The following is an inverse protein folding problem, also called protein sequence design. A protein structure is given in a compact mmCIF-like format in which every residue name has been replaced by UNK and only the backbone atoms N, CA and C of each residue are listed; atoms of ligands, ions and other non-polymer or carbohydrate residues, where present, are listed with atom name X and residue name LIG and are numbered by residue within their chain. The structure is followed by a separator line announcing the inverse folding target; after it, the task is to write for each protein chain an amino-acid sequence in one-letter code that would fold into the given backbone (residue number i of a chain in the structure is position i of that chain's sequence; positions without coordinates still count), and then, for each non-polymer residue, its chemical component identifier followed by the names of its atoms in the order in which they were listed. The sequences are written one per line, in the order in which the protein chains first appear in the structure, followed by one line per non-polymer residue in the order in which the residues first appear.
data_IF_846607795543
#
_entry.id   IF_846607795543
#
_cell.length_a   1.000
_cell.length_b   1.000
_cell.length_c   1.000
_cell.angle_alpha   90.00
_cell.angle_beta   90.00
_cell.angle_gamma   90.00
#
_symmetry.space_group_name_H-M   'P 1'
#
loop_
_entity.id
_entity.type
_entity.pdbx_description
1 polymer ?
#
# COMPACT_ATOMS: atom_id res chain seq x y z
N UNK A 1 0.76 5.44 -12.28
CA UNK A 1 1.17 3.70 -12.51
C UNK A 1 1.98 3.13 -11.97
N UNK A 2 2.52 2.16 -11.16
CA UNK A 2 3.62 1.44 -11.20
C UNK A 2 4.16 0.79 -12.24
N UNK A 3 5.51 0.89 -12.61
CA UNK A 3 6.13 0.81 -13.58
C UNK A 3 6.53 -0.66 -13.32
N UNK A 4 6.39 -1.63 -14.80
CA UNK A 4 7.15 -2.54 -14.58
C UNK A 4 8.18 -2.59 -14.05
N UNK A 5 8.62 -4.06 -13.64
CA UNK A 5 10.06 -4.27 -13.78
C UNK A 5 10.66 -4.25 -14.77
N UNK A 6 11.95 -4.74 -14.91
CA UNK A 6 12.62 -4.98 -15.82
C UNK A 6 13.61 -6.20 -15.96
N UNK A 7 13.75 -6.86 -16.74
CA UNK A 7 14.26 -8.21 -16.78
C UNK A 7 15.06 -8.32 -15.89
N UNK A 8 15.91 -7.23 -15.57
CA UNK A 8 17.56 -7.38 -14.78
C UNK A 8 16.54 -7.33 -13.62
N UNK A 9 15.84 -6.69 -13.10
CA UNK A 9 15.04 -5.89 -12.24
C UNK A 9 14.36 -7.35 -11.24
N UNK A 10 13.68 -8.12 -12.05
CA UNK A 10 13.45 -9.20 -11.95
C UNK A 10 14.67 -10.27 -11.55
N UNK A 11 15.12 -10.40 -12.23
CA UNK A 11 15.96 -11.41 -11.52
C UNK A 11 16.98 -11.24 -10.54
N UNK A 12 16.90 -9.95 -9.85
CA UNK A 12 17.62 -9.41 -8.88
C UNK A 12 16.71 -8.94 -7.86
N UNK A 13 15.45 -9.16 -7.62
CA UNK A 13 14.40 -8.93 -7.16
C UNK A 13 14.28 -9.99 -5.94
N UNK A 14 14.88 -11.21 -5.71
CA UNK A 14 14.94 -12.14 -5.06
C UNK A 14 13.50 -12.78 -3.93
N UNK A 15 13.22 -12.64 -2.62
CA UNK A 15 12.03 -12.88 -1.92
C UNK A 15 11.46 -12.00 -1.65
N UNK A 16 9.77 -12.08 -1.91
CA UNK A 16 8.73 -10.59 -1.66
C UNK A 16 9.28 -10.71 -0.19
N UNK A 17 9.06 -9.25 0.21
CA UNK A 17 8.73 -9.05 2.10
C UNK A 17 7.29 -9.34 2.24
N UNK A 18 6.46 -9.09 1.30
CA UNK A 18 4.93 -9.57 1.58
C UNK A 18 4.13 -9.30 0.14
N UNK A 19 3.33 -10.50 0.39
CA UNK A 19 2.67 -11.21 -0.96
C UNK A 19 1.15 -10.40 -0.86
N UNK A 20 0.29 -9.85 -1.75
CA UNK A 20 -0.71 -9.59 -1.75
C UNK A 20 -1.54 -10.54 -2.56
N UNK A 21 -3.03 -11.01 -2.85
CA UNK A 21 -3.52 -11.43 -3.31
C UNK A 21 -4.75 -10.79 -4.03
N UNK A 22 -5.16 -11.14 -4.90
CA UNK A 22 -6.18 -10.45 -5.15
C UNK A 22 -7.32 -11.45 -5.73
N UNK A 23 -8.44 -11.57 -5.12
CA UNK A 23 -9.52 -12.16 -5.65
C UNK A 23 -10.55 -11.22 -5.93
N UNK A 24 -10.66 -10.33 -7.02
CA UNK A 24 -11.66 -10.09 -7.55
C UNK A 24 -13.07 -10.58 -7.93
N UNK A 25 -13.25 -11.53 -8.04
CA UNK A 25 -14.60 -12.53 -8.11
C UNK A 25 -15.34 -13.39 -7.24
N UNK A 26 -14.50 -13.05 -6.00
CA UNK A 26 -14.48 -14.19 -4.60
C UNK A 26 -15.26 -13.16 -3.87
N UNK A 27 -16.44 -13.61 -3.34
CA UNK A 27 -17.42 -13.01 -2.33
C UNK A 27 -17.46 -13.22 -1.07
N UNK A 28 -17.37 -12.88 -0.01
CA UNK A 28 -17.33 -13.26 1.08
C UNK A 28 -19.11 -13.24 1.43
N UNK A 29 -19.88 -14.62 1.27
CA UNK A 29 -21.48 -14.46 1.25
C UNK A 29 -21.80 -14.79 2.53
N UNK A 30 -21.26 -15.28 3.33
CA UNK A 30 -21.47 -15.25 5.12
C UNK A 30 -21.08 -14.41 5.41
N UNK A 31 -21.25 -12.82 5.17
CA UNK A 31 -20.09 -12.00 5.56
C UNK A 31 -20.24 -11.36 7.30
N UNK A 32 -22.11 -11.39 7.29
CA UNK A 32 -22.94 -10.49 8.61
C UNK A 32 -22.82 -11.66 9.47
N UNK A 33 -22.78 -13.10 9.56
CA UNK A 33 -22.19 -14.24 10.29
C UNK A 33 -20.46 -13.45 10.62
N UNK A 34 -19.46 -13.23 9.77
CA UNK A 34 -18.16 -12.88 10.21
C UNK A 34 -18.19 -11.69 11.09
N UNK A 35 -19.37 -10.92 11.31
CA UNK A 35 -19.22 -9.36 11.73
C UNK A 35 -18.47 -8.35 10.70
N UNK A 36 -18.60 -8.68 9.74
CA UNK A 36 -18.00 -7.83 8.44
C UNK A 36 -19.18 -6.71 7.36
N UNK A 37 -18.85 -5.64 7.20
CA UNK A 37 -19.87 -4.80 6.82
C UNK A 37 -20.47 -5.50 5.38
N UNK A 38 -19.73 -6.01 4.33
CA UNK A 38 -19.84 -6.00 2.84
C UNK A 38 -19.39 -7.38 2.46
N UNK A 39 -19.68 -8.15 1.59
CA UNK A 39 -19.10 -9.13 0.85
C UNK A 39 -18.19 -9.14 0.05
N UNK A 40 -17.19 -7.32 0.08
CA UNK A 40 -15.90 -7.29 0.11
C UNK A 40 -15.45 -7.07 1.28
N UNK A 41 -14.23 -7.59 1.26
CA UNK A 41 -12.58 -7.87 2.32
C UNK A 41 -11.31 -7.44 2.03
N UNK A 42 -10.87 -7.12 2.48
CA UNK A 42 -9.22 -7.05 2.97
C UNK A 42 -8.92 -7.42 3.92
N UNK A 43 -8.38 -8.26 4.01
CA UNK A 43 -7.55 -9.56 5.46
C UNK A 43 -6.32 -9.64 5.52
N UNK A 44 -5.76 -8.94 6.22
CA UNK A 44 -4.23 -9.33 6.98
C UNK A 44 -3.90 -10.04 7.26
N UNK A 45 -2.88 -10.96 7.05
CA UNK A 45 -1.74 -11.87 8.33
C UNK A 45 -0.40 -10.83 8.37
N UNK A 46 -0.01 -10.50 9.60
CA UNK A 46 0.98 -9.78 9.56
C UNK A 46 2.00 -10.41 10.29
N UNK A 47 1.92 -11.78 10.80
CA UNK A 47 2.99 -12.74 10.83
C UNK A 47 3.26 -13.59 9.30
N UNK A 48 2.66 -14.14 8.92
CA UNK A 48 2.67 -14.52 7.36
C UNK A 48 3.37 -13.68 6.19
N UNK A 49 3.12 -12.05 6.80
CA UNK A 49 2.89 -10.86 6.02
C UNK A 49 2.29 -10.75 4.40
N UNK A 50 1.19 -11.38 4.09
CA UNK A 50 0.52 -11.84 3.41
C UNK A 50 -0.67 -10.62 3.67
N UNK A 51 -1.80 -10.75 2.46
CA UNK A 51 -2.86 -9.73 2.59
C UNK A 51 -3.50 -10.47 1.05
N UNK A 52 -5.01 -10.30 1.89
CA UNK A 52 -6.21 -11.17 0.74
C UNK A 52 -7.53 -10.17 0.94
N UNK A 53 -7.21 -9.73 -0.68
CA UNK A 53 -8.32 -8.68 -1.06
C UNK A 53 -9.80 -9.77 -1.77
N UNK A 54 -10.73 -9.20 -1.17
CA UNK A 54 -11.76 -10.02 -2.32
C UNK A 54 -12.86 -9.15 -2.82
N UNK A 55 -13.38 -9.75 -3.59
CA UNK A 55 -14.70 -8.64 -4.27
C UNK A 55 -14.49 -7.64 -4.72
N UNK A 56 -13.03 -6.82 -5.45
CA UNK A 56 -13.05 -5.64 -5.77
C UNK A 56 -12.00 -5.65 -7.00
N UNK A 57 -12.01 -5.14 -7.78
CA UNK A 57 -11.29 -4.79 -9.17
C UNK A 57 -10.27 -3.18 -8.82
N UNK A 58 -10.28 -2.85 -7.88
CA UNK A 58 -9.70 -1.55 -7.45
C UNK A 58 -8.79 -1.33 -7.00
N UNK A 59 -7.37 -1.09 -8.21
CA UNK A 59 -5.99 -2.23 -7.31
C UNK A 59 -5.47 -1.42 -6.52
N UNK A 60 -6.05 -0.39 -6.35
CA UNK A 60 -5.96 0.95 -4.91
C UNK A 60 -5.93 0.33 -3.59
N UNK A 61 -6.59 -0.98 -3.66
CA UNK A 61 -6.54 -1.77 -2.40
C UNK A 61 -5.12 -2.52 -1.89
N UNK A 62 -4.49 -3.14 -2.54
CA UNK A 62 -3.29 -3.01 -2.81
C UNK A 62 -2.12 -2.05 -2.33
N UNK A 63 -2.53 -1.17 -2.75
CA UNK A 63 -1.40 0.19 -2.66
C UNK A 63 -1.77 0.27 -1.19
N UNK A 64 -2.94 0.40 -0.68
CA UNK A 64 -3.55 1.11 0.58
C UNK A 64 -3.24 0.22 1.54
N UNK A 65 -3.41 -1.14 1.39
CA UNK A 65 -3.13 -2.43 2.28
C UNK A 65 -1.67 -2.26 2.87
N UNK A 66 -0.32 -2.01 1.80
CA UNK A 66 0.67 -1.87 2.29
C UNK A 66 0.79 -0.95 2.89
N UNK A 67 0.44 0.54 2.59
CA UNK A 67 0.09 1.28 3.61
C UNK A 67 -0.16 0.94 4.35
N UNK A 68 -1.10 0.72 5.34
CA UNK A 68 -1.70 0.01 6.28
C UNK A 68 -0.64 -0.83 6.98
N UNK A 69 0.28 -1.71 6.30
CA UNK A 69 0.98 -2.21 7.04
C UNK A 69 2.70 -1.29 7.41
N UNK A 70 2.46 -0.84 6.33
CA UNK A 70 4.22 0.47 6.79
C UNK A 70 3.60 1.39 8.04
N UNK A 71 2.49 1.73 8.19
CA UNK A 71 2.03 2.27 9.36
C UNK A 71 2.30 2.09 10.55
N UNK A 72 2.01 0.26 10.48
CA UNK A 72 2.07 -0.73 11.77
C UNK A 72 3.30 -0.86 11.76
N UNK A 73 4.48 -1.50 11.10
CA UNK A 73 5.40 -1.79 11.57
C UNK A 73 6.30 -0.55 11.38
N UNK A 74 6.58 0.14 10.49
CA UNK A 74 7.83 1.65 11.03
C UNK A 74 7.54 2.31 12.14
N UNK A 75 6.12 2.40 12.63
CA UNK A 75 6.28 2.88 14.76
C UNK A 75 7.19 2.01 15.01
N UNK A 76 6.98 0.85 15.31
CA UNK A 76 7.95 -0.21 15.52
C UNK A 76 9.13 -0.03 15.49
N UNK A 77 10.03 0.47 14.63
CA UNK A 77 11.53 0.75 14.22
C UNK A 77 11.70 2.10 14.76
N UNK A 78 10.65 2.88 15.09
CA UNK A 78 11.15 4.16 15.27
C UNK A 78 11.08 5.16 13.75
N UNK A 79 10.36 4.68 13.52
CA UNK A 79 10.15 5.24 11.64
C UNK A 79 9.17 5.87 11.54
N UNK A 80 8.74 7.22 11.47
CA UNK A 80 7.63 7.75 10.98
C UNK A 80 7.19 6.96 9.69
N UNK A 81 5.80 7.14 9.67
CA UNK A 81 4.89 6.62 8.77
C UNK A 81 4.10 7.91 8.05
N UNK A 82 4.07 8.46 7.04
CA UNK A 82 2.85 9.57 7.31
C UNK A 82 2.22 9.12 5.12
N UNK A 83 1.28 9.95 5.12
CA UNK A 83 0.07 10.15 4.01
C UNK A 83 1.15 11.40 3.35
N UNK A 84 2.04 11.23 2.77
CA UNK A 84 2.29 12.60 2.30
C UNK A 84 3.24 12.24 0.80
N UNK A 85 3.57 13.38 0.10
CA UNK A 85 4.40 13.12 -0.90
C UNK A 85 5.88 14.24 -0.29
N UNK A 86 6.88 13.35 -0.54
CA UNK A 86 8.42 14.11 -0.45
C UNK A 86 9.29 14.66 -2.37
N UNK A 87 9.64 15.60 -1.85
CA UNK A 87 11.02 16.15 -2.98
C UNK A 87 11.90 16.29 -2.27
N UNK A 88 12.82 15.71 -3.35
CA UNK A 88 14.86 15.66 -2.75
C UNK A 88 15.37 16.80 -4.15
N UNK A 89 16.46 16.87 -3.40
CA UNK A 89 17.37 17.59 -4.57
C UNK A 89 18.11 16.42 -5.26
N UNK A 90 18.78 16.57 -6.77
CA UNK A 90 19.34 15.71 -7.24
C UNK A 90 20.43 14.49 -6.16
N UNK A 91 21.20 15.57 -5.46
CA UNK A 91 22.12 14.84 -4.44
C UNK A 91 21.62 14.17 -2.76
N UNK A 92 19.95 14.30 -2.83
CA UNK A 92 19.09 13.58 -1.71
C UNK A 92 19.85 14.42 -0.03
N UNK A 93 20.17 15.31 -0.63
CA UNK A 93 20.73 16.45 0.89
C UNK A 93 19.30 17.57 1.45
N UNK A 94 18.71 17.59 0.96
CA UNK A 94 17.76 18.30 0.98
C UNK A 94 16.53 17.91 0.44
N UNK A 95 15.50 17.65 1.70
CA UNK A 95 14.15 17.02 1.32
C UNK A 95 12.69 17.65 2.10
N UNK A 96 11.98 18.47 1.11
CA UNK A 96 10.80 18.18 1.81
C UNK A 96 9.85 17.68 1.13
N UNK A 97 8.81 17.81 2.46
CA UNK A 97 7.67 16.68 2.91
C UNK A 97 6.36 17.41 2.64
N UNK A 98 5.15 16.96 1.91
CA UNK A 98 3.87 17.69 1.21
C UNK A 98 2.99 16.43 2.56
N UNK A 99 2.57 17.24 3.51
CA UNK A 99 1.65 16.36 3.84
C UNK A 99 0.23 17.11 4.31
N UNK A 100 -0.80 16.78 4.69
CA UNK A 100 -2.25 17.16 4.54
C UNK A 100 -3.53 16.27 4.25
N UNK A 101 -4.71 16.79 4.22
CA UNK A 101 -5.98 16.15 4.48
C UNK A 101 -5.87 15.50 2.41
N UNK A 102 -6.99 15.06 2.12
CA UNK A 102 -7.00 14.41 0.92
C UNK A 102 -7.49 15.82 0.52
N UNK A 103 -7.52 16.10 -1.44
CA UNK A 103 -7.63 17.37 -1.79
C UNK A 103 -6.89 18.39 -1.87
N UNK A 104 -5.92 18.55 -0.55
CA UNK A 104 -4.73 20.00 -0.30
C UNK A 104 -3.97 20.06 -1.40
N UNK A 105 -4.00 19.48 -2.42
CA UNK A 105 -2.84 19.96 -3.19
C UNK A 105 -1.30 19.34 -3.32
N UNK A 106 -1.25 18.52 -2.25
CA UNK A 106 -0.07 17.54 -1.73
C UNK A 106 0.68 16.87 -3.47
N UNK A 107 -0.21 16.38 -4.09
CA UNK A 107 0.14 15.77 -5.72
C UNK A 107 0.27 17.64 -6.56
N UNK A 108 0.06 18.03 -6.56
CA UNK A 108 0.22 19.48 -7.64
C UNK A 108 1.81 20.10 -6.99
N UNK A 109 1.63 20.12 -5.54
CA UNK A 109 2.84 20.64 -4.99
C UNK A 109 4.03 20.02 -5.25
N UNK A 110 4.38 18.97 -5.53
CA UNK A 110 4.97 18.08 -5.53
C UNK A 110 5.70 17.13 -6.89
N UNK A 111 4.86 17.35 -8.08
CA UNK A 111 5.45 17.71 -9.19
C UNK A 111 5.35 18.41 -10.26
N UNK A 112 5.19 19.69 -9.93
CA UNK A 112 5.42 20.72 -10.41
C UNK A 112 7.45 20.96 -11.14
#
# INVERSE_FOLDING_TARGET
MAGSLREEELANYGEPDFVSFNAAKAKVENFKELGLNSETATVFNLKTKEQVILNTWYGGEMKKGIFSIMNYLNPLRGIASMHCSANTDMEGKNTAIFFGLSGTGKTTLSTD
#
